data_IF_872870097171
#
_entry.id   IF_872870097171
#
_cell.length_a   1.000
_cell.length_b   1.000
_cell.length_c   1.000
_cell.angle_alpha   90.00
_cell.angle_beta   90.00
_cell.angle_gamma   90.00
#
_symmetry.space_group_name_H-M   'P 1'
#
loop_
_entity.id
_entity.type
_entity.pdbx_description
1 polymer ?
#
# COMPACT_ATOMS: atom_id res chain seq x y z
N UNK A 1 2.27 19.70 -19.47
CA UNK A 1 3.10 21.00 -18.99
C UNK A 1 4.61 20.70 -19.64
N UNK A 2 4.90 21.68 -19.58
CA UNK A 2 6.89 21.91 -19.81
C UNK A 2 7.54 22.14 -19.19
N UNK A 3 7.80 20.82 -18.31
CA UNK A 3 9.24 21.19 -17.39
C UNK A 3 10.56 21.87 -18.18
N UNK A 4 10.67 22.97 -17.58
CA UNK A 4 11.89 23.59 -17.71
C UNK A 4 13.38 22.76 -17.52
N UNK A 5 13.06 22.13 -16.70
CA UNK A 5 14.25 21.11 -16.25
C UNK A 5 14.40 20.07 -17.39
N UNK A 6 13.39 19.67 -17.90
CA UNK A 6 13.55 18.81 -19.11
C UNK A 6 14.13 19.29 -20.18
N UNK A 7 14.17 20.28 -20.64
CA UNK A 7 14.64 20.98 -21.54
C UNK A 7 16.64 21.16 -21.52
N UNK A 8 16.86 21.72 -20.09
CA UNK A 8 18.20 21.60 -19.58
C UNK A 8 18.78 20.20 -20.25
N UNK A 9 18.21 19.24 -19.22
CA UNK A 9 18.57 17.79 -19.11
C UNK A 9 18.71 17.56 -20.88
N UNK A 10 17.65 17.57 -21.48
CA UNK A 10 17.79 17.36 -23.15
C UNK A 10 19.06 17.93 -23.87
N UNK A 11 19.49 19.22 -23.85
CA UNK A 11 20.52 19.96 -24.37
C UNK A 11 21.65 19.64 -23.73
N UNK A 12 21.97 19.18 -22.38
CA UNK A 12 22.94 18.49 -21.67
C UNK A 12 23.43 17.38 -22.16
N UNK A 13 22.38 16.38 -22.47
CA UNK A 13 22.61 14.97 -22.84
C UNK A 13 22.98 15.25 -24.32
N UNK A 14 22.54 16.18 -25.05
CA UNK A 14 23.18 15.78 -26.63
C UNK A 14 24.45 16.59 -26.49
N UNK A 15 25.10 17.82 -25.79
CA UNK A 15 26.03 17.76 -25.60
C UNK A 15 27.36 16.95 -25.39
N UNK A 16 26.43 16.10 -24.24
CA UNK A 16 27.78 15.05 -23.75
C UNK A 16 27.75 14.39 -24.40
N UNK A 17 26.91 13.76 -25.63
CA UNK A 17 27.16 12.34 -26.75
C UNK A 17 27.67 13.20 -27.95
N UNK A 18 27.89 14.41 -28.25
CA UNK A 18 28.83 14.42 -29.13
C UNK A 18 30.59 14.93 -29.03
N UNK A 19 31.01 14.89 -27.98
CA UNK A 19 32.39 14.30 -28.03
C UNK A 19 32.79 16.31 -27.62
N UNK A 20 32.47 16.95 -28.31
CA UNK A 20 32.77 18.31 -28.80
C UNK A 20 32.56 19.80 -27.87
N UNK A 21 31.93 19.76 -27.22
CA UNK A 21 31.10 20.60 -26.70
C UNK A 21 31.31 20.93 -25.08
N UNK A 22 32.16 22.21 -25.13
CA UNK A 22 33.09 22.92 -23.49
C UNK A 22 31.74 23.09 -23.14
N UNK A 23 31.59 22.46 -21.18
CA UNK A 23 30.37 22.64 -20.76
C UNK A 23 29.82 23.89 -20.47
N UNK A 24 30.88 25.06 -20.69
CA UNK A 24 30.76 26.09 -20.99
C UNK A 24 29.40 27.25 -21.34
N UNK A 25 28.82 25.98 -21.85
CA UNK A 25 27.59 26.67 -22.62
C UNK A 25 26.69 27.25 -22.14
N UNK A 26 26.89 28.81 -21.86
CA UNK A 26 25.79 30.42 -21.41
C UNK A 26 24.87 29.55 -20.19
N UNK A 27 24.10 28.69 -21.23
CA UNK A 27 22.55 28.07 -20.48
C UNK A 27 22.24 27.35 -19.13
N UNK A 28 23.44 26.37 -19.03
CA UNK A 28 23.63 25.59 -17.95
C UNK A 28 23.75 26.26 -16.43
N UNK A 29 24.57 27.60 -16.93
CA UNK A 29 25.54 27.95 -15.73
C UNK A 29 24.22 28.84 -15.06
N UNK A 30 23.51 29.44 -15.83
CA UNK A 30 22.45 30.84 -14.86
C UNK A 30 21.31 29.36 -13.93
N UNK A 31 21.23 28.15 -14.86
CA UNK A 31 20.48 27.11 -13.30
C UNK A 31 21.12 26.58 -12.72
N UNK A 32 22.60 26.65 -12.78
CA UNK A 32 23.61 25.85 -11.86
C UNK A 32 24.45 26.98 -10.57
N UNK A 33 23.70 27.77 -9.88
CA UNK A 33 24.32 28.54 -9.28
C UNK A 33 24.62 27.89 -7.87
N UNK A 34 24.49 26.66 -7.89
CA UNK A 34 24.76 25.80 -6.51
C UNK A 34 24.97 24.53 -7.02
N UNK A 35 26.46 24.34 -7.94
CA UNK A 35 27.34 22.91 -7.22
C UNK A 35 28.11 22.47 -8.66
N UNK A 36 28.72 21.27 -8.18
CA UNK A 36 29.25 20.42 -9.73
C UNK A 36 28.37 19.74 -10.74
N UNK A 37 28.42 20.10 -12.22
CA UNK A 37 27.39 19.86 -12.79
C UNK A 37 27.15 18.17 -13.30
N UNK A 38 28.06 17.48 -12.88
CA UNK A 38 27.30 15.62 -12.77
C UNK A 38 26.41 15.55 -11.73
N UNK A 39 26.70 16.63 -10.06
CA UNK A 39 25.91 15.81 -9.20
C UNK A 39 24.46 16.34 -9.19
N UNK A 40 24.18 17.90 -10.32
CA UNK A 40 22.67 18.18 -10.36
C UNK A 40 22.50 17.18 -11.41
N UNK A 41 23.24 16.99 -12.36
CA UNK A 41 22.79 15.98 -13.37
C UNK A 41 22.18 14.94 -12.84
N UNK A 42 22.71 14.08 -12.16
CA UNK A 42 22.61 13.08 -11.62
C UNK A 42 21.49 13.15 -10.46
N UNK A 43 21.04 13.88 -9.95
CA UNK A 43 20.21 13.58 -9.00
C UNK A 43 18.85 14.56 -9.93
N UNK A 44 18.92 14.78 -10.76
CA UNK A 44 17.73 15.06 -11.89
C UNK A 44 17.39 13.73 -12.30
N UNK A 45 18.02 13.14 -13.11
CA UNK A 45 18.08 11.87 -13.89
C UNK A 45 17.47 11.49 -13.05
N UNK A 46 17.81 11.36 -11.66
CA UNK A 46 17.25 10.16 -10.79
C UNK A 46 16.08 10.26 -10.46
N UNK A 47 15.16 11.66 -10.19
CA UNK A 47 14.36 12.19 -10.14
C UNK A 47 13.31 12.51 -10.99
N UNK A 48 14.06 12.09 -11.89
CA UNK A 48 13.04 11.84 -13.19
C UNK A 48 12.86 10.55 -13.89
N UNK A 49 13.62 9.44 -12.95
CA UNK A 49 12.69 7.95 -13.12
C UNK A 49 13.73 7.30 -14.36
N UNK A 50 14.83 8.03 -14.41
CA UNK A 50 15.71 7.15 -15.54
C UNK A 50 16.76 6.35 -15.15
N UNK A 51 16.83 5.20 -14.72
CA UNK A 51 17.50 4.24 -14.25
C UNK A 51 18.92 4.36 -14.77
N UNK A 52 19.25 4.03 -15.97
CA UNK A 52 20.33 3.74 -16.44
C UNK A 52 21.38 4.90 -16.63
N UNK A 53 20.92 6.61 -16.65
CA UNK A 53 20.80 7.58 -16.75
C UNK A 53 21.71 7.87 -15.18
N UNK A 54 20.96 7.58 -14.46
CA UNK A 54 21.81 7.29 -12.67
C UNK A 54 22.47 6.58 -12.82
N UNK A 55 22.55 5.08 -12.92
CA UNK A 55 23.77 4.73 -12.63
C UNK A 55 25.15 5.11 -13.59
N UNK A 56 24.80 5.75 -14.86
CA UNK A 56 25.67 6.25 -15.59
C UNK A 56 26.63 7.65 -14.85
N UNK A 57 25.77 8.83 -14.93
CA UNK A 57 25.93 9.72 -13.84
C UNK A 57 26.39 9.89 -12.73
N UNK A 58 26.17 8.45 -12.11
CA UNK A 58 26.79 8.04 -10.17
C UNK A 58 28.33 7.68 -10.79
N UNK A 59 28.51 6.87 -11.52
CA UNK A 59 30.09 6.73 -12.03
C UNK A 59 30.68 8.12 -12.30
N UNK A 60 30.32 8.63 -12.98
CA UNK A 60 31.07 9.96 -12.85
C UNK A 60 31.47 10.95 -12.19
N UNK A 61 30.61 10.84 -11.04
CA UNK A 61 30.69 11.99 -9.73
C UNK A 61 32.38 11.53 -9.35
N UNK A 62 32.94 12.30 -8.82
CA UNK A 62 34.22 12.19 -7.95
C UNK A 62 33.89 11.92 -6.48
N UNK A 63 35.08 11.37 -5.93
CA UNK A 63 34.75 10.24 -4.56
C UNK A 63 34.20 10.93 -3.62
N UNK A 64 34.40 11.97 -3.24
CA UNK A 64 34.19 12.89 -2.29
C UNK A 64 32.87 13.82 -2.43
N UNK A 65 31.82 13.69 -3.61
CA UNK A 65 30.88 13.88 -3.87
C UNK A 65 29.85 12.90 -3.75
N UNK A 66 29.98 11.49 -3.65
CA UNK A 66 29.37 10.74 -3.71
C UNK A 66 28.06 10.73 -2.83
N UNK A 67 28.92 10.77 -1.36
CA UNK A 67 28.16 10.55 0.07
C UNK A 67 27.51 11.63 0.36
N UNK A 68 27.23 13.50 0.37
CA UNK A 68 26.72 13.92 0.81
C UNK A 68 25.65 14.21 0.82
N UNK A 69 24.63 13.27 -0.70
CA UNK A 69 23.37 13.29 -0.70
C UNK A 69 22.40 12.17 -1.21
N UNK A 70 22.87 11.29 -0.98
CA UNK A 70 22.37 9.99 -1.52
C UNK A 70 21.37 9.31 -0.54
N UNK A 71 21.43 9.52 0.88
CA UNK A 71 20.28 9.47 1.99
C UNK A 71 19.24 10.19 1.76
N UNK A 72 19.47 11.58 1.21
CA UNK A 72 18.33 12.62 1.01
C UNK A 72 17.93 12.09 -0.43
N UNK A 73 18.75 12.18 -1.62
CA UNK A 73 17.56 11.46 -2.57
C UNK A 73 17.53 10.36 -2.43
N UNK A 74 18.01 9.14 -1.97
CA UNK A 74 16.67 8.09 -1.75
C UNK A 74 15.27 8.35 -0.83
N UNK A 75 15.38 9.10 0.15
CA UNK A 75 14.05 9.49 0.20
C UNK A 75 13.40 10.07 -0.50
N UNK A 76 13.86 10.88 -1.20
CA UNK A 76 13.21 11.96 -2.35
C UNK A 76 12.47 10.77 -3.51
N UNK A 77 13.13 9.95 -3.74
CA UNK A 77 13.13 8.68 -4.40
C UNK A 77 11.86 7.95 -4.13
N UNK A 78 11.55 7.90 -2.97
CA UNK A 78 10.83 6.51 -2.06
C UNK A 78 9.17 7.71 -1.50
N UNK A 79 9.66 8.51 -1.67
CA UNK A 79 8.51 9.89 -1.99
C UNK A 79 7.98 9.55 -3.25
N UNK A 80 8.99 9.98 -4.43
CA UNK A 80 8.04 9.47 -5.44
C UNK A 80 7.73 8.12 -6.43
N UNK A 81 7.90 6.92 -5.69
CA UNK A 81 7.88 6.19 -6.27
C UNK A 81 6.27 5.67 -4.98
N UNK A 82 5.50 6.28 -4.10
CA UNK A 82 4.64 6.41 -3.39
C UNK A 82 3.32 7.15 -4.27
N UNK A 83 3.66 8.45 -4.89
CA UNK A 83 2.67 9.63 -5.19
C UNK A 83 2.32 9.13 -6.80
N UNK A 84 3.27 8.58 -7.40
CA UNK A 84 2.97 8.10 -8.81
C UNK A 84 1.49 7.34 -9.18
N UNK A 85 0.81 6.62 -8.48
CA UNK A 85 -0.72 6.38 -8.56
C UNK A 85 -1.77 7.43 -8.75
N UNK A 86 -1.78 8.38 -8.85
CA UNK A 86 -2.92 10.10 -9.25
C UNK A 86 -2.26 10.88 -10.15
N UNK A 87 -1.07 10.87 -10.81
CA UNK A 87 -0.52 11.66 -12.05
C UNK A 87 -0.33 10.62 -12.82
N UNK A 88 -1.14 10.46 -14.11
CA UNK A 88 -0.81 10.43 -15.16
C UNK A 88 -0.22 11.51 -15.57
N UNK A 89 0.50 11.95 -16.35
CA UNK A 89 1.60 12.55 -16.88
C UNK A 89 2.73 12.96 -17.39
N UNK A 90 3.05 12.47 -18.35
CA UNK A 90 4.68 11.89 -19.04
C UNK A 90 6.14 11.86 -18.57
N UNK A 91 5.76 10.59 -18.00
CA UNK A 91 7.60 10.05 -17.04
C UNK A 91 7.42 8.44 -17.50
N UNK A 92 9.02 7.84 -16.42
CA UNK A 92 9.07 6.96 -16.65
C UNK A 92 8.66 5.63 -16.01
N UNK A 93 8.61 4.51 -16.00
CA UNK A 93 7.72 3.52 -15.64
C UNK A 93 8.09 3.39 -13.57
N UNK A 94 6.74 4.03 -12.78
CA UNK A 94 6.90 3.01 -11.85
C UNK A 94 8.03 2.32 -11.25
N UNK A 95 8.38 1.22 -12.07
CA UNK A 95 9.54 0.22 -11.58
C UNK A 95 10.76 0.77 -11.75
N UNK A 96 10.96 1.81 -12.75
CA UNK A 96 12.26 2.15 -13.00
C UNK A 96 12.25 3.34 -11.18
N UNK A 97 11.43 3.68 -10.77
CA UNK A 97 11.63 4.67 -9.36
C UNK A 97 12.29 3.50 -8.63
N UNK A 98 11.46 2.49 -8.37
CA UNK A 98 12.12 1.21 -7.14
C UNK A 98 13.72 0.66 -7.93
N UNK A 99 13.59 0.63 -9.05
CA UNK A 99 14.96 0.26 -9.21
C UNK A 99 15.99 1.13 -9.32
N UNK A 100 15.92 2.21 -9.29
CA UNK A 100 16.54 3.53 -8.50
C UNK A 100 16.85 3.52 -7.12
N UNK A 101 15.59 2.84 -6.84
CA UNK A 101 16.10 3.51 -4.91
C UNK A 101 17.03 2.25 -4.30
N UNK A 102 16.35 0.89 -5.08
CA UNK A 102 16.95 -0.32 -4.70
C UNK A 102 18.95 -0.07 -5.18
N UNK A 103 19.02 0.39 -6.03
CA UNK A 103 20.26 0.83 -6.25
C UNK A 103 20.96 1.94 -5.34
N UNK A 104 20.30 3.57 -5.27
CA UNK A 104 20.54 4.26 -4.50
C UNK A 104 20.86 3.23 -2.73
N UNK A 105 20.09 2.41 -2.52
CA UNK A 105 20.26 1.42 -1.31
C UNK A 105 21.17 0.85 -1.04
N UNK A 106 21.88 0.49 -1.86
CA UNK A 106 23.50 -0.73 -2.22
C UNK A 106 24.51 0.53 -2.35
N UNK A 107 24.25 2.15 -2.09
CA UNK A 107 25.37 2.84 -2.71
C UNK A 107 25.60 3.49 -1.29
N UNK A 108 24.56 3.05 -0.16
CA UNK A 108 24.79 3.62 1.01
C UNK A 108 25.04 2.67 2.15
N UNK A 109 25.50 3.27 3.10
CA UNK A 109 25.82 2.13 4.61
C UNK A 109 24.47 1.58 5.38
N UNK A 110 24.98 0.69 5.83
CA UNK A 110 23.74 0.14 6.70
C UNK A 110 22.68 1.26 7.59
N UNK A 111 24.31 1.70 8.34
CA UNK A 111 23.36 2.92 9.38
C UNK A 111 22.33 3.95 8.68
N UNK A 112 23.04 4.59 7.23
CA UNK A 112 22.10 5.19 6.32
C UNK A 112 20.90 4.50 5.72
N UNK A 113 21.04 3.58 5.09
CA UNK A 113 20.07 2.48 5.02
C UNK A 113 18.64 2.88 5.97
N UNK A 114 19.01 2.72 7.61
CA UNK A 114 18.11 2.75 8.02
C UNK A 114 17.76 4.13 9.18
N UNK A 115 18.10 5.22 8.09
CA UNK A 115 17.75 6.49 8.46
C UNK A 115 16.78 6.76 7.36
N UNK A 116 17.05 5.97 6.11
CA UNK A 116 16.26 6.24 5.02
C UNK A 116 15.02 5.71 6.01
N UNK A 117 14.57 4.18 5.89
CA UNK A 117 13.93 3.25 6.95
C UNK A 117 13.11 3.84 7.70
N UNK A 118 13.76 4.88 8.60
CA UNK A 118 13.17 5.46 9.60
C UNK A 118 12.38 6.42 9.09
N UNK A 119 12.76 7.58 8.47
CA UNK A 119 11.85 8.47 7.52
C UNK A 119 11.05 8.28 7.38
N UNK A 120 10.92 7.09 6.38
CA UNK A 120 9.77 6.93 5.47
C UNK A 120 8.83 5.19 4.88
N UNK A 121 9.18 4.51 6.34
CA UNK A 121 9.14 3.30 6.54
C UNK A 121 8.09 2.74 5.08
N UNK A 122 6.58 3.36 5.35
CA UNK A 122 5.99 2.83 4.66
C UNK A 122 5.82 3.23 3.12
N UNK A 123 6.83 4.47 2.60
CA UNK A 123 7.20 4.75 1.44
C UNK A 123 7.90 4.11 0.53
N UNK A 124 9.17 3.74 1.69
CA UNK A 124 10.05 2.57 1.21
C UNK A 124 9.64 0.98 1.28
N UNK A 125 9.12 0.36 1.78
CA UNK A 125 7.95 -0.50 1.12
C UNK A 125 7.43 -0.60 0.25
N UNK A 126 6.34 0.48 -0.16
CA UNK A 126 5.47 0.37 -0.68
C UNK A 126 5.93 0.56 -2.24
N UNK A 127 7.53 0.78 -2.49
CA UNK A 127 7.91 1.48 -3.91
C UNK A 127 8.74 -0.53 -3.83
N UNK A 128 8.44 -1.62 -3.16
CA UNK A 128 9.05 -2.54 -3.23
C UNK A 128 7.97 -4.02 -3.35
N UNK A 129 6.80 -3.57 -3.11
CA UNK A 129 4.91 -4.18 -3.80
C UNK A 129 5.49 -5.02 -4.91
N UNK A 130 5.95 -3.74 -5.76
CA UNK A 130 5.66 -4.36 -6.97
C UNK A 130 5.89 -5.69 -7.67
N UNK A 131 5.86 -6.75 -8.37
CA UNK A 131 6.55 -7.09 -9.00
C UNK A 131 7.87 -7.03 -9.89
N UNK A 132 8.87 -7.76 -9.87
CA UNK A 132 8.99 -8.97 -8.87
C UNK A 132 9.86 -8.82 -7.74
N UNK A 133 9.56 -7.46 -7.32
CA UNK A 133 10.66 -7.19 -5.86
C UNK A 133 10.02 -7.42 -4.46
N UNK A 134 8.64 -8.51 -4.76
CA UNK A 134 8.17 -8.80 -3.10
C UNK A 134 9.39 -9.86 -2.53
N UNK A 135 10.04 -10.27 -2.90
CA UNK A 135 11.21 -11.36 -2.10
C UNK A 135 12.08 -9.89 -1.14
N UNK A 136 11.96 -8.77 -1.92
CA UNK A 136 13.05 -7.95 -1.03
C UNK A 136 12.14 -6.84 -0.34
N UNK A 137 10.74 -6.77 -1.05
CA UNK A 137 9.90 -6.21 0.00
C UNK A 137 9.98 -6.96 2.03
N UNK A 138 9.56 -8.45 1.76
CA UNK A 138 9.66 -9.16 2.94
C UNK A 138 10.75 -8.72 3.68
N UNK A 139 11.70 -8.99 3.25
CA UNK A 139 13.08 -8.61 3.80
C UNK A 139 13.68 -7.36 4.50
N UNK A 140 12.75 -6.13 3.38
CA UNK A 140 12.69 -4.78 4.03
C UNK A 140 11.62 -4.57 5.12
N UNK A 141 10.46 -5.36 5.03
CA UNK A 141 9.52 -4.99 5.77
C UNK A 141 10.05 -5.87 7.50
N UNK A 142 10.65 -7.04 7.60
CA UNK A 142 11.26 -7.23 9.06
C UNK A 142 12.12 -5.96 9.46
N UNK A 143 12.90 -5.34 8.34
CA UNK A 143 13.79 -4.10 8.97
C UNK A 143 13.06 -2.75 9.35
N UNK A 144 11.99 -2.59 8.61
CA UNK A 144 11.27 -1.41 8.31
C UNK A 144 9.90 -1.61 9.64
N UNK A 145 9.36 -2.41 10.10
CA UNK A 145 8.32 -3.07 11.23
C UNK A 145 7.96 -1.96 12.07
N UNK A 146 8.87 -1.95 12.79
CA UNK A 146 8.99 -1.37 13.96
C UNK A 146 9.09 0.23 13.97
N UNK A 147 9.29 0.70 12.61
CA UNK A 147 8.80 1.84 12.44
C UNK A 147 7.40 2.53 11.89
N UNK A 148 7.01 1.22 11.31
CA UNK A 148 5.52 1.77 10.79
C UNK A 148 4.67 2.06 12.02
N UNK A 149 3.50 3.24 11.38
CA UNK A 149 2.66 3.48 12.82
C UNK A 149 1.42 2.46 11.99
N UNK A 150 0.50 2.41 13.47
CA UNK A 150 -0.09 1.60 12.71
C UNK A 150 -1.54 1.95 11.58
N UNK A 151 -1.27 3.40 11.63
CA UNK A 151 -1.94 3.71 9.84
C UNK A 151 -1.44 3.65 8.92
N UNK A 152 0.07 3.51 8.78
CA UNK A 152 0.78 2.86 7.85
C UNK A 152 0.30 1.71 7.52
N UNK A 153 0.68 0.83 8.37
CA UNK A 153 0.45 -0.59 8.45
C UNK A 153 -1.16 -0.96 7.47
N UNK A 154 -2.02 -0.05 8.04
CA UNK A 154 -3.29 -0.49 7.64
C UNK A 154 -3.36 0.02 6.07
N UNK A 155 -2.75 1.22 5.41
CA UNK A 155 -2.54 1.55 4.03
C UNK A 155 -1.73 0.35 3.36
N UNK A 156 -1.13 -0.08 4.08
CA UNK A 156 -0.06 -1.13 3.41
C UNK A 156 -1.20 -2.46 3.12
N UNK A 157 -1.70 -2.85 3.84
CA UNK A 157 -2.94 -3.98 3.74
C UNK A 157 -3.93 -3.62 3.19
N UNK A 158 -4.46 -2.27 2.20
CA UNK A 158 -5.31 -1.47 1.74
C UNK A 158 -4.67 -1.96 0.81
N UNK A 159 -3.46 -1.87 -0.21
CA UNK A 159 -2.80 -1.59 -0.88
C UNK A 159 -2.46 -3.32 -1.56
N UNK A 160 -2.33 -4.46 -0.42
CA UNK A 160 -2.32 -5.81 -0.68
C UNK A 160 -3.73 -5.76 -0.90
N UNK A 161 -4.43 -5.57 -0.45
CA UNK A 161 -5.80 -6.40 -1.00
C UNK A 161 -6.40 -5.84 -1.94
N UNK A 162 -6.49 -4.63 -2.40
CA UNK A 162 -6.81 -4.01 -3.85
C UNK A 162 -6.00 -4.53 -4.77
N UNK A 163 -5.14 -5.05 -4.54
CA UNK A 163 -3.76 -5.82 -5.56
C UNK A 163 -4.26 -7.15 -5.83
N UNK A 164 -5.12 -8.05 -4.63
CA UNK A 164 -5.40 -9.38 -4.83
C UNK A 164 -5.87 -10.24 -6.43
N UNK A 165 -6.39 -9.40 -6.78
CA UNK A 165 -7.13 -9.85 -8.34
C UNK A 165 -6.31 -9.61 -9.15
N UNK A 166 -5.09 -9.04 -9.26
CA UNK A 166 -4.27 -8.66 -10.02
C UNK A 166 -3.34 -10.07 -10.44
N UNK A 167 -4.18 -11.26 -11.42
CA UNK A 167 -4.10 -12.65 -11.79
C UNK A 167 -2.68 -13.29 -11.94
N UNK A 168 -1.95 -12.03 -12.22
CA UNK A 168 -0.01 -12.07 -12.76
C UNK A 168 0.44 -12.96 -11.44
N UNK A 169 -0.04 -12.52 -10.49
CA UNK A 169 1.19 -12.75 -8.96
C UNK A 169 0.11 -13.17 -8.16
N UNK A 170 0.86 -13.75 -7.09
CA UNK A 170 0.59 -13.85 -5.68
C UNK A 170 0.59 -13.51 -4.29
N UNK A 171 -0.39 -12.05 -4.75
CA UNK A 171 -0.37 -11.00 -4.10
C UNK A 171 -1.38 -11.61 -2.55
N UNK A 172 -2.33 -13.05 -3.11
CA UNK A 172 -2.91 -13.28 -1.72
C UNK A 172 -2.07 -13.74 -0.43
N UNK A 173 -0.77 -14.83 -0.61
CA UNK A 173 0.06 -15.19 -0.17
C UNK A 173 0.84 -14.08 0.40
N UNK A 174 1.16 -13.39 -0.46
CA UNK A 174 1.69 -11.86 0.18
C UNK A 174 1.21 -11.04 1.55
N UNK A 175 0.05 -11.00 1.44
CA UNK A 175 -1.35 -10.50 1.76
C UNK A 175 -1.36 -11.34 3.17
N UNK A 176 -1.22 -12.38 3.32
CA UNK A 176 -1.03 -13.58 4.63
C UNK A 176 0.71 -13.84 5.25
N UNK A 177 1.41 -13.40 4.42
CA UNK A 177 2.55 -13.66 5.01
C UNK A 177 3.17 -12.07 6.05
N UNK A 178 2.44 -11.17 5.20
CA UNK A 178 2.62 -9.58 5.76
C UNK A 178 0.77 -9.37 7.12
N UNK A 179 0.12 -10.03 7.17
CA UNK A 179 -0.55 -9.53 8.15
C UNK A 179 -0.60 -10.47 9.62
N UNK A 180 0.50 -11.52 9.30
CA UNK A 180 0.66 -12.56 10.87
C UNK A 180 2.12 -12.39 10.93
N UNK A 181 2.74 -11.43 10.36
CA UNK A 181 3.97 -10.56 11.36
C UNK A 181 4.04 -9.31 12.17
N UNK A 182 2.49 -9.02 12.28
CA UNK A 182 1.96 -8.34 13.13
C UNK A 182 1.97 -8.96 14.60
N UNK A 183 2.96 -8.41 15.25
CA UNK A 183 3.80 -8.81 16.34
C UNK A 183 2.00 -8.68 17.88
N UNK A 184 2.04 -7.66 18.04
CA UNK A 184 0.52 -7.28 18.83
C UNK A 184 -0.74 -7.28 18.58
N UNK A 185 -1.33 -8.40 18.78
CA UNK A 185 -2.89 -8.33 19.28
C UNK A 185 -3.84 -6.87 19.04
N UNK A 186 -3.33 -5.81 19.86
CA UNK A 186 -3.73 -4.19 19.95
C UNK A 186 -3.50 -4.05 18.38
N UNK A 187 -2.85 -4.06 17.96
CA UNK A 187 -2.60 -2.94 16.67
C UNK A 187 -2.93 -3.88 15.80
N UNK A 188 -3.81 -5.45 15.69
CA UNK A 188 -4.58 -5.91 15.04
C UNK A 188 -5.94 -5.46 15.22
N UNK A 189 -6.51 -5.14 16.17
CA UNK A 189 -7.55 -4.63 17.21
C UNK A 189 -7.53 -3.13 16.33
N UNK A 190 -7.07 -2.17 16.83
CA UNK A 190 -6.85 -0.33 15.94
C UNK A 190 -6.69 -0.72 14.48
N UNK A 191 -6.02 -1.71 13.65
CA UNK A 191 -6.52 -2.10 12.37
C UNK A 191 -8.04 -2.15 11.29
N UNK A 192 -8.99 -2.71 12.22
CA UNK A 192 -10.08 -3.15 12.54
C UNK A 192 -11.05 -1.82 12.58
N UNK A 193 -10.97 -1.29 14.03
CA UNK A 193 -11.61 -0.15 14.85
C UNK A 193 -11.46 1.18 13.84
N UNK A 194 -10.32 0.96 12.44
CA UNK A 194 -10.78 2.14 11.49
C UNK A 194 -11.70 1.78 10.52
N UNK A 195 -12.51 1.37 10.58
CA UNK A 195 -13.28 0.75 9.43
C UNK A 195 -14.55 1.60 9.22
N UNK A 196 -13.96 2.68 8.63
CA UNK A 196 -14.94 3.48 7.58
C UNK A 196 -14.34 3.13 6.42
N UNK A 197 -15.55 3.32 5.36
CA UNK A 197 -15.06 3.38 3.99
C UNK A 197 -13.76 3.00 3.10
N UNK A 198 -13.92 1.70 2.41
CA UNK A 198 -12.62 1.51 1.86
C UNK A 198 -11.34 1.05 2.81
N UNK A 199 -11.77 -0.10 3.68
CA UNK A 199 -10.81 -0.70 4.23
C UNK A 199 -10.43 -2.40 3.64
N UNK A 200 -9.39 -3.02 4.15
CA UNK A 200 -8.39 -4.06 3.53
C UNK A 200 -9.75 -5.23 3.24
N UNK A 201 -10.21 -5.55 4.62
CA UNK A 201 -11.68 -5.85 5.07
C UNK A 201 -12.77 -6.23 4.06
N UNK A 202 -13.07 -4.93 3.83
CA UNK A 202 -14.07 -4.77 2.86
C UNK A 202 -13.48 -5.40 1.32
N UNK A 203 -12.23 -4.79 0.45
CA UNK A 203 -11.77 -5.40 0.00
C UNK A 203 -11.16 -7.51 -0.52
N UNK A 204 -11.21 -7.71 0.75
CA UNK A 204 -11.54 -9.23 0.89
C UNK A 204 -12.64 -9.74 0.02
N UNK A 205 -13.80 -8.95 0.72
CA UNK A 205 -14.96 -9.85 0.46
C UNK A 205 -14.78 -9.25 -1.38
N UNK A 206 -15.13 -8.52 -1.54
CA UNK A 206 -14.57 -7.45 -3.10
C UNK A 206 -14.46 -8.69 -3.71
N UNK A 207 -13.19 -9.07 -3.52
CA UNK A 207 -12.76 -10.04 -4.20
C UNK A 207 -12.79 -11.44 -4.17
N UNK A 208 -13.76 -11.97 -2.82
CA UNK A 208 -14.42 -12.64 -2.50
C UNK A 208 -13.27 -13.71 -1.98
N UNK A 209 -12.33 -13.17 -1.42
CA UNK A 209 -10.90 -14.24 -1.00
C UNK A 209 -10.97 -14.84 0.45
N UNK A 210 -12.09 -15.85 0.50
CA UNK A 210 -12.50 -16.01 1.49
C UNK A 210 -11.40 -16.83 2.62
N UNK A 211 -10.30 -17.38 2.18
CA UNK A 211 -9.33 -17.39 2.70
C UNK A 211 -8.43 -16.51 3.83
N UNK A 212 -8.36 -15.71 2.93
CA UNK A 212 -7.77 -14.23 3.86
C UNK A 212 -8.57 -13.61 4.76
N UNK A 213 -10.30 -13.30 4.06
CA UNK A 213 -11.37 -13.35 5.27
C UNK A 213 -11.14 -14.06 6.81
N UNK A 214 -10.84 -15.38 6.68
CA UNK A 214 -10.86 -16.07 7.55
C UNK A 214 -9.70 -16.20 8.21
N UNK A 215 -8.54 -15.49 7.84
CA UNK A 215 -7.56 -15.36 8.37
C UNK A 215 -7.36 -14.32 9.42
N UNK A 216 -7.67 -13.18 8.49
CA UNK A 216 -8.07 -12.12 9.44
C UNK A 216 -9.03 -11.75 10.72
N UNK A 217 -10.05 -12.36 11.06
CA UNK A 217 -11.17 -12.45 11.28
C UNK A 217 -10.67 -13.85 12.48
N UNK A 218 -10.05 -14.40 12.07
CA UNK A 218 -9.82 -15.88 13.26
C UNK A 218 -8.63 -15.51 14.35
N UNK A 219 -7.59 -14.42 13.94
CA UNK A 219 -6.33 -13.73 14.18
C UNK A 219 -6.90 -12.68 14.81
N UNK A 220 -8.18 -12.35 15.57
CA UNK A 220 -8.40 -11.14 16.25
C UNK A 220 -9.26 -11.37 17.50
N UNK A 221 -9.45 -11.11 18.69
CA UNK A 221 -9.61 -11.67 19.80
C UNK A 221 -10.75 -11.47 19.67
N UNK A 222 -11.90 -12.46 20.59
CA UNK A 222 -13.17 -12.67 20.30
C UNK A 222 -14.14 -11.31 20.57
N UNK A 223 -13.45 -10.60 21.18
CA UNK A 223 -14.43 -9.45 21.82
C UNK A 223 -15.27 -8.22 20.68
N UNK A 224 -13.60 -8.47 19.83
CA UNK A 224 -13.62 -7.11 18.76
C UNK A 224 -13.81 -7.62 17.83
N UNK A 225 -14.35 -9.08 17.26
CA UNK A 225 -14.79 -10.42 16.57
C UNK A 225 -16.18 -9.30 16.13
N UNK A 226 -16.14 -9.40 17.75
CA UNK A 226 -18.21 -8.93 17.60
C UNK A 226 -17.98 -7.19 17.46
N UNK A 227 -17.53 -6.42 17.66
CA UNK A 227 -17.48 -5.26 17.16
C UNK A 227 -17.16 -4.97 16.25
N UNK A 228 -16.94 -5.81 14.93
CA UNK A 228 -16.89 -5.43 13.91
C UNK A 228 -18.15 -5.79 12.75
N UNK A 229 -18.53 -6.91 13.64
CA UNK A 229 -19.78 -7.19 12.98
C UNK A 229 -21.03 -6.19 13.61
N UNK A 230 -21.13 -5.95 14.66
CA UNK A 230 -21.74 -4.37 14.81
C UNK A 230 -21.49 -3.15 14.60
N UNK A 231 -20.26 -2.72 14.36
CA UNK A 231 -20.32 -1.43 13.62
C UNK A 231 -20.48 -1.38 12.26
N UNK A 232 -20.37 -0.43 11.81
CA UNK A 232 -21.07 0.58 10.78
C UNK A 232 -20.14 -0.01 9.31
N UNK A 233 -19.28 -0.59 9.68
CA UNK A 233 -18.64 -1.18 8.23
C UNK A 233 -19.04 -2.84 8.23
N UNK A 234 -19.46 -2.68 9.24
CA UNK A 234 -19.60 -4.72 9.49
C UNK A 234 -21.11 -4.59 8.79
N UNK A 235 -21.69 -3.45 8.84
CA UNK A 235 -23.01 -3.32 8.35
C UNK A 235 -22.54 -2.93 6.43
N UNK A 236 -21.70 -2.09 6.27
CA UNK A 236 -21.67 -2.12 4.75
C UNK A 236 -21.32 -3.52 4.36
N UNK A 237 -20.32 -4.05 4.53
CA UNK A 237 -20.46 -5.39 4.58
C UNK A 237 -21.23 -6.21 4.58
N UNK A 238 -21.97 -6.76 4.90
CA UNK A 238 -23.18 -7.54 5.37
C UNK A 238 -24.18 -6.81 4.30
N UNK A 239 -24.28 -4.98 4.17
CA UNK A 239 -25.54 -4.84 3.06
C UNK A 239 -25.07 -5.37 1.51
N UNK A 240 -23.35 -4.59 1.18
CA UNK A 240 -23.33 -5.22 -0.22
C UNK A 240 -22.84 -6.65 -0.35
N UNK A 241 -23.24 -7.90 0.91
CA UNK A 241 -23.09 -9.17 0.29
C UNK A 241 -24.29 -9.77 -0.02
N UNK A 242 -25.54 -8.78 0.63
CA UNK A 242 -26.86 -9.16 0.13
C UNK A 242 -27.57 -8.57 -0.87
N UNK A 243 -26.59 -7.54 -1.37
CA UNK A 243 -27.13 -7.03 -2.36
C UNK A 243 -26.77 -7.53 -3.64
N UNK A 244 -25.30 -8.29 -3.37
CA UNK A 244 -24.69 -9.32 -4.50
C UNK A 244 -24.66 -10.61 -4.57
N UNK A 245 -26.13 -11.08 -3.41
CA UNK A 245 -26.33 -12.25 -3.26
C UNK A 245 -25.04 -13.36 -2.92
N UNK A 246 -23.95 -12.93 -2.60
CA UNK A 246 -23.05 -13.74 -1.84
C UNK A 246 -23.13 -14.47 -0.41
N UNK A 247 -24.29 -14.84 0.08
CA UNK A 247 -24.66 -15.50 0.72
C UNK A 247 -23.89 -16.03 1.36
N UNK A 248 -22.91 -16.78 1.13
CA UNK A 248 -21.86 -17.99 1.21
C UNK A 248 -20.91 -17.36 2.00
N UNK A 249 -20.42 -15.87 1.20
CA UNK A 249 -18.98 -15.58 2.33
C UNK A 249 -19.86 -14.02 3.47
N UNK A 250 -21.38 -14.03 3.34
CA UNK A 250 -21.73 -13.74 4.32
C UNK A 250 -22.28 -14.72 5.65
N UNK A 251 -22.41 -15.91 5.50
CA UNK A 251 -22.09 -17.31 6.07
C UNK A 251 -21.03 -16.97 7.10
N UNK A 252 -19.90 -17.27 6.26
CA UNK A 252 -18.38 -17.03 6.31
C UNK A 252 -17.81 -15.74 7.43
N UNK A 253 -19.06 -14.60 7.18
CA UNK A 253 -18.79 -13.64 7.81
C UNK A 253 -19.14 -13.53 9.59
N UNK A 254 -20.49 -13.85 9.31
CA UNK A 254 -21.28 -14.36 10.55
C UNK A 254 -20.79 -15.43 11.42
N UNK A 255 -20.03 -16.86 10.95
CA UNK A 255 -19.15 -17.52 11.96
C UNK A 255 -18.10 -16.88 12.38
N UNK A 256 -17.17 -16.60 11.75
CA UNK A 256 -16.19 -16.07 11.87
C UNK A 256 -15.93 -15.05 13.28
N UNK A 257 -17.28 -13.98 12.97
CA UNK A 257 -17.63 -13.27 14.33
C UNK A 257 -17.91 -13.94 15.15
N UNK A 258 -18.77 -15.05 15.24
CA UNK A 258 -19.44 -15.43 16.26
C UNK A 258 -20.58 -14.49 17.04
N UNK A 259 -21.30 -13.92 16.80
CA UNK A 259 -21.99 -12.75 17.33
C UNK A 259 -22.58 -13.42 18.90
N UNK A 260 -22.41 -12.77 19.80
CA UNK A 260 -23.09 -13.23 21.26
C UNK A 260 -24.92 -12.65 20.67
N UNK A 261 -25.74 -13.36 21.32
CA UNK A 261 -27.43 -13.71 21.28
C UNK A 261 -27.47 -11.48 21.70
N UNK A 262 -26.69 -11.09 22.24
CA UNK A 262 -26.85 -9.18 22.58
C UNK A 262 -26.61 -8.63 20.84
N UNK A 263 -25.63 -9.18 20.59
CA UNK A 263 -24.87 -8.15 19.74
C UNK A 263 -25.66 -8.79 18.29
N UNK A 264 -26.48 -9.98 17.96
CA UNK A 264 -27.54 -10.83 16.95
C UNK A 264 -28.31 -9.99 16.85
N UNK A 265 -28.91 -9.39 17.93
CA UNK A 265 -30.15 -8.05 18.31
C UNK A 265 -29.93 -6.95 17.93
N UNK A 266 -28.36 -6.96 18.62
CA UNK A 266 -28.20 -4.96 18.36
C UNK A 266 -28.07 -5.33 16.53
N UNK A 267 -27.35 -5.97 15.97
CA UNK A 267 -27.83 -6.11 14.38
C UNK A 267 -28.76 -6.38 14.27
N UNK A 268 -29.98 -6.60 14.30
CA UNK A 268 -31.47 -6.91 13.99
C UNK A 268 -32.04 -5.35 14.27
N UNK A 269 -31.62 -5.05 15.22
CA UNK A 269 -32.12 -3.50 15.27
C UNK A 269 -31.90 -2.26 14.64
N UNK A 270 -30.29 -2.28 14.67
CA UNK A 270 -29.73 -1.19 13.70
C UNK A 270 -29.13 -1.56 12.64
N UNK A 271 -29.41 -2.91 12.25
CA UNK A 271 -29.20 -3.08 10.44
C UNK A 271 -30.40 -3.14 9.78
N UNK A 272 -31.34 -2.85 10.40
CA UNK A 272 -32.99 -2.05 9.76
C UNK A 272 -33.08 -1.04 9.33
N UNK A 273 -32.05 0.31 10.01
CA UNK A 273 -32.05 1.33 9.74
C UNK A 273 -31.10 1.43 9.00
N UNK A 274 -30.23 1.27 8.50
CA UNK A 274 -29.44 1.27 7.53
C UNK A 274 -29.25 0.96 6.42
N UNK A 275 -30.84 0.14 6.10
CA UNK A 275 -31.26 -0.32 4.87
C UNK A 275 -32.10 0.34 4.29
N UNK A 276 -31.86 0.83 2.99
CA UNK A 276 -32.95 2.28 2.44
C UNK A 276 -34.56 1.95 2.63
N UNK A 277 -34.62 3.54 2.57
CA UNK A 277 -35.84 3.79 2.81
C UNK A 277 -37.24 3.48 2.60
N UNK A 278 -36.84 2.29 1.64
CA UNK A 278 -38.56 2.12 0.52
C UNK A 278 -37.18 0.71 -0.04
N UNK A 279 -37.54 -0.28 0.67
CA UNK A 279 -37.29 -1.39 0.60
C UNK A 279 -38.32 -2.19 -0.78
N UNK A 280 -37.55 -2.63 -2.00
CA UNK A 280 -38.52 -3.55 -2.43
C UNK A 280 -38.77 -4.92 -1.81
N UNK A 281 -39.98 -5.00 -1.87
CA UNK A 281 -40.53 -6.97 -1.66
C UNK A 281 -39.16 -7.85 -1.78
N UNK A 282 -38.30 -7.74 -2.77
CA UNK A 282 -37.21 -8.80 -2.56
C UNK A 282 -36.21 -8.45 -1.69
N UNK A 283 -36.02 -7.23 -1.13
CA UNK A 283 -35.08 -6.94 -0.08
C UNK A 283 -35.82 -7.43 1.45
N UNK A 284 -37.19 -6.98 1.48
CA UNK A 284 -38.05 -7.73 2.53
C UNK A 284 -37.32 -9.14 2.85
N UNK A 285 -37.82 -9.79 1.53
CA UNK A 285 -37.05 -11.23 1.58
C UNK A 285 -35.73 -11.71 2.07
N UNK A 286 -34.91 -10.83 1.53
CA UNK A 286 -33.24 -11.04 1.63
C UNK A 286 -33.03 -10.37 3.28
N UNK A 287 -33.61 -9.87 3.75
CA UNK A 287 -33.49 -9.53 4.87
C UNK A 287 -34.08 -10.59 5.98
N UNK A 288 -35.20 -11.09 5.15
CA UNK A 288 -35.94 -12.04 6.27
C UNK A 288 -34.60 -13.47 5.98
N UNK A 289 -33.95 -13.60 5.44
CA UNK A 289 -32.98 -14.26 5.11
C UNK A 289 -31.87 -14.49 5.70
N UNK A 290 -31.13 -13.11 5.98
CA UNK A 290 -29.97 -12.74 6.41
C UNK A 290 -30.33 -12.85 7.83
N UNK A 291 -31.67 -12.25 8.71
CA UNK A 291 -31.84 -12.71 10.16
C UNK A 291 -32.26 -14.35 10.53
N UNK A 292 -32.74 -14.82 9.37
CA UNK A 292 -32.96 -16.17 10.00
C UNK A 292 -31.40 -17.24 9.88
N UNK A 293 -30.32 -16.44 9.06
CA UNK A 293 -28.95 -16.80 9.05
C UNK A 293 -28.51 -16.46 10.62
N UNK A 294 -28.47 -15.39 10.58
CA UNK A 294 -28.40 -14.88 12.04
C UNK A 294 -28.61 -16.00 13.36
N UNK A 295 -29.99 -16.33 13.24
CA UNK A 295 -30.51 -17.01 14.07
C UNK A 295 -29.69 -18.50 13.85
N UNK A 296 -29.93 -19.08 13.56
CA UNK A 296 -29.54 -20.36 12.99
C UNK A 296 -27.89 -20.45 13.26
N UNK A 297 -26.92 -19.55 13.41
CA UNK A 297 -25.73 -19.95 14.35
C UNK A 297 -25.59 -20.40 15.00
N UNK A 298 -26.35 -20.58 16.18
CA UNK A 298 -26.73 -21.92 17.56
C UNK A 298 -26.87 -23.10 17.14
N UNK A 299 -25.52 -23.91 17.04
CA UNK A 299 -25.72 -25.24 17.17
C UNK A 299 -24.15 -25.87 17.29
N UNK A 300 -23.31 -25.36 18.08
CA UNK A 300 -22.42 -25.53 19.19
C UNK A 300 -22.15 -24.86 20.55
N UNK A 301 -23.15 -25.46 21.08
CA UNK A 301 -23.12 -25.10 22.29
C UNK A 301 -21.85 -26.43 22.95
N UNK A 302 -20.74 -25.72 22.92
CA UNK A 302 -19.56 -26.82 24.03
C UNK A 302 -20.24 -26.80 25.38
N UNK A 303 -20.71 -28.52 25.02
CA UNK A 303 -20.63 -28.91 26.69
C UNK A 303 -19.38 -29.35 26.81
#
# INVERSE_FOLDING_TARGET
>A
SHNPRHKVLIAFWASSLSSDVNLDDYRIQEYMSLGPVYSFVFKNVATTGNYVATQYFFSKLPQEQRWRSLVGLAQNIAEKCSFWMTTYDIGYPKESYSDILCYLLTLITEEEQMEVFRSQPYKVLRSFLDWPRQRVFLQLLEKTWSFLTVDQFHNLMCVLSRDLNLSAYNYAQLFQEVFLQIPALREREHLLAHCEEGTFLAHLFDCNDEENIKLVIRNVEPLYKEDIFIHESGFCICYKLIEEDKWHLLEVFIQECMPSREARERVKNNFSQYVPCYPTAEWEDKLAKFFNMLDNTNTVDYI
#
